data_IF_935293503860
#
_entry.id   IF_935293503860
#
_cell.length_a   1.000
_cell.length_b   1.000
_cell.length_c   1.000
_cell.angle_alpha   90.00
_cell.angle_beta   90.00
_cell.angle_gamma   90.00
#
_symmetry.space_group_name_H-M   'P 1'
#
loop_
_entity.id
_entity.type
_entity.pdbx_description
1 polymer ?
#
# COMPACT_ATOMS: atom_id res chain seq x y z
N UNK A 1 13.45 -10.94 -0.22
CA UNK A 1 12.79 -11.31 -1.46
C UNK A 1 13.63 -10.71 -2.67
N UNK A 2 14.24 -11.63 -3.87
CA UNK A 2 14.94 -10.80 -5.16
C UNK A 2 13.73 -10.88 -6.33
N UNK A 3 13.95 -10.29 -7.04
CA UNK A 3 13.56 -9.77 -8.69
C UNK A 3 13.30 -11.11 -9.12
N UNK A 4 14.11 -12.11 -9.15
CA UNK A 4 14.02 -13.24 -9.55
C UNK A 4 13.27 -14.13 -8.89
N UNK A 5 13.26 -14.11 -7.78
CA UNK A 5 12.05 -15.03 -6.79
C UNK A 5 10.62 -14.52 -7.03
N UNK A 6 10.97 -13.52 -6.96
CA UNK A 6 9.26 -12.78 -7.66
C UNK A 6 9.06 -13.15 -8.90
N UNK A 7 9.63 -13.38 -9.41
CA UNK A 7 9.19 -13.10 -11.26
C UNK A 7 9.31 -15.00 -11.51
N UNK A 8 9.71 -15.70 -11.04
CA UNK A 8 9.18 -17.07 -10.37
C UNK A 8 8.14 -17.97 -9.67
N UNK A 9 7.76 -16.93 -8.77
CA UNK A 9 6.42 -16.78 -7.81
C UNK A 9 5.30 -16.65 -9.19
N UNK A 10 5.21 -15.89 -10.08
CA UNK A 10 4.15 -15.06 -10.49
C UNK A 10 4.23 -15.84 -11.84
N UNK A 11 5.36 -16.59 -12.06
CA UNK A 11 5.21 -17.42 -13.43
C UNK A 11 4.63 -18.98 -12.80
N UNK A 12 4.47 -19.17 -11.54
CA UNK A 12 4.12 -20.49 -11.01
C UNK A 12 2.35 -20.48 -11.71
N UNK A 13 1.82 -22.15 -11.39
CA UNK A 13 0.59 -22.59 -11.69
C UNK A 13 -0.24 -21.40 -11.21
N UNK A 14 -0.39 -21.22 -9.71
CA UNK A 14 -1.55 -20.46 -9.05
C UNK A 14 -1.95 -18.83 -9.30
N UNK A 15 -0.69 -18.42 -10.25
CA UNK A 15 -0.69 -17.13 -10.98
C UNK A 15 -1.38 -17.10 -12.51
N UNK A 16 -1.49 -18.37 -12.91
CA UNK A 16 -1.85 -18.71 -14.55
C UNK A 16 -3.16 -17.40 -15.41
N UNK A 17 -3.84 -16.77 -14.21
CA UNK A 17 -4.62 -15.82 -14.68
C UNK A 17 -3.88 -14.64 -14.68
N UNK A 18 -3.22 -14.40 -14.69
CA UNK A 18 -2.47 -13.01 -14.72
C UNK A 18 -1.93 -13.03 -16.26
N UNK A 19 -1.93 -14.50 -17.01
CA UNK A 19 -1.43 -14.26 -18.38
C UNK A 19 -2.83 -14.53 -19.15
N UNK A 20 -3.84 -15.74 -18.74
CA UNK A 20 -4.73 -16.04 -19.16
C UNK A 20 -6.07 -14.80 -19.27
N UNK A 21 -6.35 -14.27 -17.99
CA UNK A 21 -7.56 -13.11 -17.79
C UNK A 21 -7.43 -12.15 -18.56
N UNK A 22 -8.53 -12.20 -19.38
CA UNK A 22 -8.46 -10.69 -20.52
C UNK A 22 -8.66 -9.74 -20.15
N UNK A 23 -8.52 -8.67 -18.85
CA UNK A 23 -8.53 -7.69 -18.49
C UNK A 23 -7.07 -7.55 -18.20
N UNK A 24 -5.88 -8.92 -17.88
CA UNK A 24 -4.57 -8.84 -17.36
C UNK A 24 -3.87 -9.01 -18.75
N UNK A 25 -2.87 -10.35 -19.17
CA UNK A 25 -2.24 -11.09 -20.10
C UNK A 25 -1.40 -9.80 -20.37
N UNK A 26 -1.76 -9.26 -21.81
CA UNK A 26 -1.07 -8.64 -22.42
C UNK A 26 -1.30 -6.79 -22.54
N UNK A 27 -2.38 -6.39 -20.98
CA UNK A 27 -2.34 -5.36 -20.37
C UNK A 27 -1.98 -5.30 -19.31
N UNK A 28 -1.37 -5.96 -18.73
CA UNK A 28 -0.66 -5.52 -17.81
C UNK A 28 0.69 -4.54 -17.72
N UNK A 29 0.25 -3.29 -16.91
CA UNK A 29 1.27 -2.27 -16.83
C UNK A 29 2.43 -3.03 -15.85
N UNK A 30 2.63 -3.13 -15.07
CA UNK A 30 3.46 -3.67 -13.69
C UNK A 30 2.97 -4.27 -12.57
N UNK A 31 3.81 -5.32 -12.06
CA UNK A 31 3.42 -6.27 -10.98
C UNK A 31 4.61 -5.34 -9.70
N UNK A 32 4.19 -6.02 -8.58
CA UNK A 32 4.90 -5.64 -7.40
C UNK A 32 4.12 -6.93 -6.19
N UNK A 33 5.36 -6.36 -4.95
CA UNK A 33 4.88 -6.61 -4.04
C UNK A 33 4.46 -6.23 -2.85
N UNK A 34 3.14 -6.68 -2.09
CA UNK A 34 2.65 -5.45 -0.91
C UNK A 34 3.38 -6.21 0.44
N UNK A 35 2.16 -6.12 1.36
CA UNK A 35 2.24 -6.53 2.70
C UNK A 35 3.40 -6.31 3.00
N UNK A 36 4.00 -7.76 4.45
CA UNK A 36 5.23 -7.57 4.82
C UNK A 36 6.27 -7.85 4.30
N UNK A 37 6.24 -8.28 3.39
CA UNK A 37 7.12 -8.36 1.98
C UNK A 37 7.90 -6.97 1.80
N UNK A 38 6.93 -5.91 1.23
CA UNK A 38 7.20 -4.89 0.95
C UNK A 38 8.35 -3.84 1.95
N UNK A 39 7.56 -4.18 3.16
CA UNK A 39 7.94 -3.65 4.43
C UNK A 39 9.04 -3.62 4.60
N UNK A 40 9.45 -5.13 4.45
CA UNK A 40 10.87 -6.11 5.28
C UNK A 40 10.14 -6.22 6.42
N UNK A 41 9.06 -6.39 6.99
CA UNK A 41 8.84 -7.24 8.34
C UNK A 41 8.25 -8.46 8.11
N UNK A 42 8.31 -9.29 7.11
CA UNK A 42 7.97 -10.17 6.99
C UNK A 42 8.92 -11.57 8.07
N UNK A 43 7.99 -12.55 8.19
CA UNK A 43 8.69 -13.26 8.63
C UNK A 43 8.88 -14.93 8.05
N UNK A 44 9.07 -15.95 9.03
CA UNK A 44 8.85 -17.08 7.75
C UNK A 44 7.24 -17.76 7.90
N UNK A 45 6.88 -18.03 7.27
CA UNK A 45 5.52 -18.38 6.56
C UNK A 45 5.41 -16.94 5.89
N UNK A 46 4.61 -15.85 6.16
CA UNK A 46 4.54 -14.46 5.62
C UNK A 46 4.13 -15.34 3.68
N UNK A 47 2.84 -14.74 4.19
CA UNK A 47 1.69 -14.17 2.96
C UNK A 47 2.50 -13.57 1.66
N UNK A 48 2.64 -13.81 0.53
CA UNK A 48 3.20 -12.89 -0.57
C UNK A 48 1.84 -12.34 -1.02
N UNK A 49 1.57 -10.89 -1.02
CA UNK A 49 0.96 -9.94 -1.83
C UNK A 49 1.13 -9.88 -3.05
N UNK A 50 0.46 -9.67 -3.84
CA UNK A 50 1.15 -9.62 -5.23
C UNK A 50 -0.09 -7.91 -5.40
N UNK A 51 0.38 -7.30 -5.94
CA UNK A 51 -0.34 -6.26 -6.34
C UNK A 51 -0.06 -5.24 -7.86
N UNK A 52 -0.56 -4.81 -8.67
CA UNK A 52 -0.47 -4.63 -9.67
C UNK A 52 -1.33 -3.42 -10.60
N UNK A 53 -1.30 -2.93 -11.79
CA UNK A 53 -1.74 -2.03 -12.39
C UNK A 53 -1.65 -2.79 -13.86
N UNK A 54 -3.22 -3.22 -14.41
CA UNK A 54 -3.16 -3.19 -15.52
C UNK A 54 -4.01 -2.11 -16.56
N UNK A 55 -3.67 -1.46 -18.07
CA UNK A 55 -4.11 -0.54 -19.04
C UNK A 55 -5.40 -1.37 -18.99
N UNK A 56 -5.83 0.30 -19.21
CA UNK A 56 -7.63 0.25 -19.38
C UNK A 56 -7.82 -0.20 -20.81
N UNK A 57 -8.62 -0.90 -22.04
CA UNK A 57 -8.58 -1.40 -22.75
C UNK A 57 -9.32 -0.49 -24.00
N UNK A 58 -9.58 -0.10 -24.92
CA UNK A 58 -9.94 0.56 -25.63
C UNK A 58 -11.22 0.76 -25.84
N UNK A 59 -11.89 -0.44 -25.49
CA UNK A 59 -13.42 -0.35 -25.09
C UNK A 59 -14.13 0.31 -24.11
N UNK A 60 -13.36 0.21 -22.84
CA UNK A 60 -13.14 0.90 -21.34
C UNK A 60 -12.86 2.10 -21.58
N UNK A 61 -12.07 3.01 -22.24
CA UNK A 61 -11.14 4.10 -22.38
C UNK A 61 -12.19 4.95 -23.50
N UNK A 62 -12.86 4.11 -24.76
CA UNK A 62 -13.47 5.12 -25.99
C UNK A 62 -15.07 4.42 -25.46
N UNK A 63 -14.96 3.21 -25.10
CA UNK A 63 -16.71 2.52 -25.03
C UNK A 63 -17.14 2.86 -23.84
N UNK A 64 -18.59 2.12 -23.59
CA UNK A 64 -19.04 1.94 -21.95
C UNK A 64 -18.69 0.71 -21.01
N UNK A 65 -17.66 -0.11 -21.70
CA UNK A 65 -16.98 -1.08 -20.68
C UNK A 65 -16.08 -0.52 -19.59
N UNK A 66 -16.30 -1.32 -18.39
CA UNK A 66 -15.95 -0.97 -17.11
C UNK A 66 -15.16 -2.16 -16.72
N UNK A 67 -13.79 -2.11 -16.30
CA UNK A 67 -12.90 -2.70 -15.64
C UNK A 67 -11.98 -1.79 -14.69
N UNK A 68 -12.61 -2.13 -13.05
CA UNK A 68 -12.17 -1.31 -12.02
C UNK A 68 -10.53 -2.23 -11.47
N UNK A 69 -11.07 -3.49 -11.02
CA UNK A 69 -9.73 -4.63 -10.46
C UNK A 69 -10.49 -5.53 -10.69
N UNK A 70 -9.41 -6.55 -10.52
CA UNK A 70 -9.08 -7.97 -10.37
C UNK A 70 -8.56 -8.32 -9.23
N UNK A 71 -9.51 -9.47 -8.30
CA UNK A 71 -9.08 -9.78 -6.92
C UNK A 71 -8.90 -11.63 -6.86
N UNK A 72 -7.37 -12.46 -6.87
CA UNK A 72 -7.92 -12.92 -6.26
C UNK A 72 -7.32 -13.53 -4.52
N UNK A 73 -8.22 -14.52 -4.20
CA UNK A 73 -7.84 -14.46 -2.34
C UNK A 73 -7.14 -15.56 -2.58
N UNK A 74 -6.83 -16.20 -3.62
CA UNK A 74 -5.91 -17.51 -3.18
C UNK A 74 -4.44 -17.28 -3.33
N UNK A 75 -4.17 -16.45 -3.75
CA UNK A 75 -2.86 -15.73 -4.23
C UNK A 75 -2.59 -14.46 -3.64
N UNK A 76 -3.52 -14.17 -3.01
CA UNK A 76 -3.72 -12.40 -2.49
C UNK A 76 -3.23 -11.19 -3.28
N UNK A 77 -4.19 -11.82 -4.76
CA UNK A 77 -3.26 -10.73 -5.58
C UNK A 77 -4.91 -9.63 -5.86
N UNK A 78 -4.05 -8.48 -6.24
CA UNK A 78 -4.92 -7.35 -6.69
C UNK A 78 -4.12 -6.91 -7.61
N UNK A 79 -5.18 -6.23 -9.03
CA UNK A 79 -4.72 -5.86 -9.79
C UNK A 79 -5.61 -5.05 -10.69
N UNK A 80 -5.34 -3.63 -10.22
CA UNK A 80 -6.65 -2.36 -10.68
C UNK A 80 -6.44 -1.87 -11.97
N UNK A 81 -7.13 -1.51 -12.45
CA UNK A 81 -7.40 -0.65 -13.92
C UNK A 81 -6.19 0.62 -13.89
N UNK A 82 -5.99 1.00 -14.64
CA UNK A 82 -4.60 2.30 -14.56
C UNK A 82 -5.79 3.19 -14.02
N UNK A 83 -6.91 3.52 -14.83
CA UNK A 83 -7.54 4.63 -14.70
C UNK A 83 -8.09 4.79 -13.18
N UNK A 84 -8.52 3.85 -12.21
CA UNK A 84 -8.88 3.40 -10.80
C UNK A 84 -7.45 3.20 -10.23
N UNK A 85 -6.55 2.71 -10.08
CA UNK A 85 -5.45 2.96 -9.74
C UNK A 85 -5.26 4.60 -9.32
N UNK A 86 -5.30 5.46 -10.66
CA UNK A 86 -4.96 6.86 -10.80
C UNK A 86 -6.03 7.25 -9.76
N UNK A 87 -6.95 7.19 -9.64
CA UNK A 87 -8.15 7.67 -8.92
C UNK A 87 -7.72 7.60 -7.55
N UNK A 88 -7.27 6.28 -7.06
CA UNK A 88 -6.88 5.84 -5.60
C UNK A 88 -5.84 6.96 -5.19
N UNK A 89 -4.67 6.65 -6.37
CA UNK A 89 -3.45 7.96 -6.24
C UNK A 89 -3.92 9.62 -5.46
N UNK A 90 -4.73 9.59 -6.42
CA UNK A 90 -5.15 11.42 -6.01
C UNK A 90 -6.18 10.93 -5.03
N UNK A 91 -6.38 10.55 -4.29
CA UNK A 91 -7.26 10.29 -3.34
C UNK A 91 -6.18 10.03 -2.02
N UNK A 92 -4.91 9.84 -2.34
CA UNK A 92 -3.81 9.62 -1.19
C UNK A 92 -4.29 8.01 -0.80
N UNK A 93 -4.45 7.03 -1.63
CA UNK A 93 -5.33 5.80 -1.05
C UNK A 93 -3.90 5.06 -0.41
N UNK A 94 -3.39 4.62 0.90
CA UNK A 94 -1.94 4.16 1.56
C UNK A 94 -1.80 3.08 0.42
N UNK A 95 -2.56 1.66 0.70
CA UNK A 95 -2.25 0.98 0.01
C UNK A 95 -1.68 0.80 -2.06
N UNK A 96 -2.60 2.28 -2.47
CA UNK A 96 -2.12 2.57 -3.76
C UNK A 96 -0.75 3.15 -3.97
N UNK A 97 -0.45 4.09 -2.72
CA UNK A 97 1.12 5.37 -2.82
C UNK A 97 1.78 3.84 -2.68
N UNK A 98 1.72 3.24 -1.46
CA UNK A 98 2.76 1.86 -1.02
C UNK A 98 3.05 1.13 -2.40
N UNK A 99 2.79 0.90 -3.37
CA UNK A 99 3.23 0.20 -4.89
C UNK A 99 4.25 1.34 -5.24
N UNK A 100 3.78 3.12 -5.18
CA UNK A 100 4.90 3.58 -5.77
C UNK A 100 5.94 3.89 -5.13
N UNK A 101 6.09 3.74 -3.76
CA UNK A 101 7.39 3.19 -2.46
C UNK A 101 7.80 2.26 -2.78
N UNK A 102 7.41 0.69 -3.88
CA UNK A 102 8.47 -0.71 -3.64
C UNK A 102 9.71 0.44 -4.33
N UNK A 103 10.73 -0.54 -4.05
CA UNK A 103 12.34 -0.36 -4.53
C UNK A 103 12.04 -1.34 -6.14
N UNK A 104 12.73 -0.76 -7.23
CA UNK A 104 13.08 -0.71 -8.49
C UNK A 104 13.05 -2.88 -8.93
N UNK A 105 13.70 -3.38 -7.90
CA UNK A 105 14.24 -4.36 -7.88
C UNK A 105 12.89 -5.30 -7.85
N UNK A 106 11.91 -4.82 -6.88
CA UNK A 106 10.48 -5.30 -6.27
C UNK A 106 9.25 -5.03 -7.53
N UNK A 107 9.42 -4.18 -8.20
CA UNK A 107 8.21 -4.08 -9.60
C UNK A 107 9.42 -4.70 -10.63
N UNK A 108 8.27 -5.82 -11.45
CA UNK A 108 8.00 -6.22 -12.66
C UNK A 108 7.12 -5.37 -13.59
N UNK A 109 7.92 -4.79 -14.48
CA UNK A 109 7.31 -3.71 -15.28
C UNK A 109 7.40 -4.86 -16.86
N UNK A 110 5.76 -4.70 -17.83
CA UNK A 110 5.85 -5.05 -18.72
C UNK A 110 5.79 -4.08 -19.53
N UNK A 111 5.86 -2.60 -19.15
CA UNK A 111 5.30 -1.83 -20.20
C UNK A 111 6.32 -0.18 -20.14
N UNK A 112 6.78 -0.08 -20.82
CA UNK A 112 7.73 1.37 -20.45
C UNK A 112 7.24 2.51 -19.85
N UNK A 113 5.66 2.82 -19.92
CA UNK A 113 4.97 3.67 -19.50
C UNK A 113 5.02 3.22 -17.54
N UNK A 114 5.28 2.21 -17.07
CA UNK A 114 5.65 1.85 -15.94
C UNK A 114 6.35 2.38 -15.22
N UNK A 115 7.56 3.32 -15.89
CA UNK A 115 8.68 4.01 -15.81
C UNK A 115 8.09 5.55 -15.73
N UNK A 116 7.42 6.11 -16.86
CA UNK A 116 6.87 7.64 -16.89
C UNK A 116 5.95 7.81 -15.67
N UNK A 117 5.37 6.74 -15.16
CA UNK A 117 4.49 7.25 -14.00
C UNK A 117 5.40 7.07 -12.74
N UNK A 118 5.94 5.70 -12.75
CA UNK A 118 7.13 5.84 -11.05
C UNK A 118 7.80 7.58 -11.47
N UNK A 119 8.17 7.86 -12.71
CA UNK A 119 9.54 9.25 -12.48
C UNK A 119 8.31 10.24 -12.05
N UNK A 120 7.32 10.30 -12.16
CA UNK A 120 6.12 11.34 -11.91
C UNK A 120 5.19 10.80 -10.52
N UNK A 121 5.66 10.36 -9.63
CA UNK A 121 4.63 9.85 -8.75
C UNK A 121 4.93 11.07 -7.69
N UNK A 122 5.45 11.73 -7.49
CA UNK A 122 5.64 13.05 -7.11
C UNK A 122 4.31 13.78 -7.06
N UNK A 123 3.38 13.68 -8.45
CA UNK A 123 2.18 14.35 -8.73
C UNK A 123 0.78 13.72 -8.25
N UNK A 124 1.09 13.11 -7.24
CA UNK A 124 0.20 12.19 -6.38
C UNK A 124 -0.03 12.82 -4.98
N UNK A 125 0.80 13.36 -4.77
CA UNK A 125 1.56 13.98 -3.11
C UNK A 125 0.91 15.21 -2.59
N UNK A 126 -0.13 15.46 -1.76
CA UNK A 126 -0.34 16.56 -1.39
C UNK A 126 -0.93 16.21 0.25
N UNK A 127 -1.37 17.60 0.90
CA UNK A 127 -1.32 17.69 2.29
C UNK A 127 -2.76 16.81 2.34
N UNK A 128 -3.63 16.02 1.20
CA UNK A 128 -4.97 15.28 1.68
C UNK A 128 -3.89 14.22 2.45
N UNK A 129 -3.03 13.64 2.45
CA UNK A 129 -2.40 12.51 2.41
C UNK A 129 -2.77 11.80 3.98
N UNK A 130 -2.69 13.10 5.12
CA UNK A 130 -3.35 13.11 6.22
C UNK A 130 -4.19 12.38 6.52
N UNK A 131 -5.78 12.93 5.96
CA UNK A 131 -6.74 12.66 6.12
C UNK A 131 -6.75 11.06 5.80
N UNK A 132 -6.17 10.71 4.39
CA UNK A 132 -6.51 8.98 4.19
C UNK A 132 -5.38 8.43 4.92
N UNK A 133 -4.20 8.72 4.90
CA UNK A 133 -3.37 7.59 6.26
C UNK A 133 -4.04 7.69 7.79
N UNK A 134 -4.02 8.82 8.13
CA UNK A 134 -4.23 9.56 9.27
C UNK A 134 -5.82 9.02 9.75
N UNK A 135 -6.44 9.12 9.05
CA UNK A 135 -8.13 8.06 8.89
C UNK A 135 -7.75 6.86 9.33
N UNK A 136 -7.11 5.83 8.21
CA UNK A 136 -6.76 4.49 8.15
C UNK A 136 -5.71 4.20 9.39
N UNK A 137 -5.33 5.01 9.77
CA UNK A 137 -3.88 5.06 11.32
C UNK A 137 -4.65 4.87 12.56
N UNK A 138 -5.73 5.83 12.43
CA UNK A 138 -6.75 5.66 13.84
C UNK A 138 -7.82 4.61 14.20
N UNK A 139 -8.44 4.14 12.23
CA UNK A 139 -9.21 2.62 12.63
C UNK A 139 -8.55 1.73 12.64
N UNK A 140 -6.82 1.84 12.61
CA UNK A 140 -6.52 0.45 13.10
C UNK A 140 -6.10 0.46 14.54
N UNK A 141 -5.85 1.76 15.45
CA UNK A 141 -5.55 2.00 16.65
C UNK A 141 -6.99 1.86 17.11
N UNK A 142 -8.38 2.25 16.83
CA UNK A 142 -9.21 2.01 17.59
C UNK A 142 -9.38 0.10 17.75
N UNK A 143 -9.31 -0.67 16.14
CA UNK A 143 -9.30 -2.00 15.88
C UNK A 143 -8.39 -2.98 16.98
N UNK A 144 -7.32 -2.22 17.18
CA UNK A 144 -6.14 -2.86 18.30
C UNK A 144 -6.79 -2.81 20.16
N UNK A 145 -7.45 -1.40 19.97
CA UNK A 145 -7.92 -1.18 21.50
C UNK A 145 -9.31 -2.71 21.58
N UNK A 146 -10.25 -2.63 20.38
CA UNK A 146 -11.35 -3.86 20.50
C UNK A 146 -10.61 -5.34 21.03
N UNK A 147 -9.37 -5.46 19.95
CA UNK A 147 -8.94 -7.05 20.04
C UNK A 147 -8.20 -6.70 21.61
N UNK A 148 -7.55 -6.48 21.89
CA UNK A 148 -7.26 -6.00 23.15
C UNK A 148 -8.33 -5.87 24.67
N UNK A 149 -9.52 -5.85 24.24
CA UNK A 149 -10.38 -5.59 25.02
C UNK A 149 -11.28 -7.01 24.94
N UNK A 150 -10.58 -8.06 23.74
CA UNK A 150 -10.87 -10.04 23.41
C UNK A 150 -9.92 -10.18 24.11
N UNK A 151 -8.93 -10.13 23.60
CA UNK A 151 -7.48 -10.61 24.43
C UNK A 151 -7.61 -10.75 26.00
N UNK A 152 -8.30 -9.63 26.86
CA UNK A 152 -8.56 -9.35 28.33
C UNK A 152 -9.35 -10.45 28.28
N UNK A 153 -10.75 -10.80 28.06
CA UNK A 153 -11.58 -11.71 28.05
C UNK A 153 -11.22 -13.40 27.77
N UNK A 154 -10.29 -13.21 26.45
CA UNK A 154 -10.15 -14.53 26.13
C UNK A 154 -8.18 -14.75 25.62
N UNK A 155 -7.84 -15.04 26.80
CA UNK A 155 -5.97 -14.73 27.06
C UNK A 155 -5.61 -15.81 26.75
N UNK A 156 -6.51 -17.30 26.19
CA UNK A 156 -5.55 -18.56 25.31
C UNK A 156 -5.64 -17.60 24.02
N UNK A 157 -6.42 -17.12 23.61
CA UNK A 157 -6.56 -16.71 21.52
C UNK A 157 -5.55 -16.10 21.23
N UNK A 158 -4.44 -16.93 20.78
CA UNK A 158 -3.14 -16.86 20.05
C UNK A 158 -3.62 -16.45 18.95
N UNK A 159 -4.39 -16.44 18.18
CA UNK A 159 -4.73 -15.88 16.76
C UNK A 159 -5.25 -14.47 16.70
N UNK A 160 -6.12 -14.41 18.07
CA UNK A 160 -6.21 -13.02 17.87
C UNK A 160 -5.28 -11.86 18.93
N UNK A 161 -4.12 -12.23 19.75
CA UNK A 161 -3.01 -11.51 20.21
C UNK A 161 -2.12 -11.38 18.56
N UNK A 162 -1.82 -12.23 18.08
CA UNK A 162 -0.85 -11.94 16.94
C UNK A 162 -1.73 -10.75 15.90
N UNK A 163 -3.01 -11.49 15.90
CA UNK A 163 -3.79 -10.28 14.65
C UNK A 163 -4.15 -8.73 15.59
N UNK A 164 -3.84 -8.36 16.75
CA UNK A 164 -3.69 -6.94 17.45
C UNK A 164 -2.24 -6.93 17.33
N UNK A 165 -1.33 -7.63 17.04
CA UNK A 165 0.07 -7.25 17.23
C UNK A 165 0.27 -6.66 15.88
N UNK A 166 0.20 -7.36 14.74
CA UNK A 166 -0.06 -6.95 13.23
C UNK A 166 -0.76 -5.81 13.32
N UNK A 167 -1.99 -5.50 13.99
CA UNK A 167 -2.66 -4.47 13.94
C UNK A 167 -2.11 -3.12 14.32
N UNK A 168 -1.23 -3.38 15.32
CA UNK A 168 -0.45 -1.92 16.07
C UNK A 168 1.11 -2.10 14.90
N UNK A 169 1.53 -2.88 14.83
CA UNK A 169 2.25 -2.20 13.59
C UNK A 169 1.97 -1.92 12.51
N UNK A 170 0.98 -1.83 11.67
CA UNK A 170 0.71 -1.56 10.29
C UNK A 170 0.12 0.02 10.69
N UNK A 171 -0.33 0.04 12.00
CA UNK A 171 -1.05 1.73 12.60
C UNK A 171 0.57 2.22 12.37
N UNK A 172 1.86 1.93 13.41
CA UNK A 172 2.88 2.68 13.26
C UNK A 172 3.52 3.08 12.07
N UNK A 173 3.23 1.97 11.04
CA UNK A 173 3.92 1.69 10.02
C UNK A 173 3.00 3.00 9.41
N UNK A 174 2.04 3.02 9.39
CA UNK A 174 0.75 4.06 8.25
C UNK A 174 1.45 5.64 8.91
N UNK A 175 1.76 5.90 10.07
CA UNK A 175 1.69 7.47 10.73
C UNK A 175 3.23 7.50 10.23
N UNK A 176 4.48 6.17 9.77
CA UNK A 176 5.67 6.70 9.84
C UNK A 176 5.85 6.74 8.26
N UNK A 177 5.32 6.12 7.32
CA UNK A 177 5.02 6.41 5.79
C UNK A 177 4.59 7.89 5.64
N UNK A 178 3.57 8.15 6.79
CA UNK A 178 2.74 9.52 6.02
C UNK A 178 3.65 10.68 6.45
N UNK A 179 4.60 10.69 7.72
CA UNK A 179 5.70 11.27 8.18
C UNK A 179 6.33 11.84 6.98
N UNK A 180 7.19 10.42 6.16
CA UNK A 180 8.23 10.35 5.11
C UNK A 180 7.63 11.28 3.71
N UNK A 181 6.07 11.32 3.99
CA UNK A 181 5.84 12.02 2.45
C UNK A 181 5.37 13.42 2.89
N UNK A 182 5.00 13.99 4.10
CA UNK A 182 4.86 15.33 4.52
C UNK A 182 6.25 15.93 4.56
N UNK A 183 7.18 15.39 5.76
CA UNK A 183 8.65 15.79 5.78
C UNK A 183 9.25 15.80 4.05
N UNK A 184 9.52 14.60 4.19
CA UNK A 184 10.33 14.41 2.84
C UNK A 184 10.04 14.55 1.06
N UNK A 185 8.76 14.62 1.32
CA UNK A 185 7.87 14.56 -0.31
C UNK A 185 8.24 13.18 -1.04
N UNK A 186 8.13 11.91 -0.03
CA UNK A 186 8.81 10.76 -0.78
C UNK A 186 7.73 9.64 -0.48
N UNK A 187 7.11 9.28 -0.57
CA UNK A 187 6.94 7.44 -0.64
C UNK A 187 8.26 6.54 -0.28
N UNK A 188 7.98 6.22 0.69
CA UNK A 188 8.82 5.13 1.40
C UNK A 188 8.12 3.89 1.82
N UNK A 189 8.34 2.46 1.32
CA UNK A 189 7.44 1.92 1.37
C UNK A 189 8.41 0.63 2.32
N UNK A 190 9.71 0.18 2.03
CA UNK A 190 10.66 -0.49 2.92
C UNK A 190 10.78 0.42 4.22
N UNK A 191 10.65 -0.19 5.50
CA UNK A 191 10.69 0.24 6.56
C UNK A 191 12.25 0.12 7.16
N UNK A 192 13.12 -0.25 6.35
CA UNK A 192 14.37 -0.89 6.91
C UNK A 192 15.03 0.22 8.53
N UNK A 193 14.99 1.37 8.85
CA UNK A 193 14.99 1.96 9.53
C UNK A 193 13.99 2.25 10.73
N UNK A 194 13.10 1.81 10.56
CA UNK A 194 12.21 1.60 11.72
C UNK A 194 11.71 0.02 12.07
N UNK A 195 12.41 -0.90 11.21
CA UNK A 195 12.01 -2.24 11.37
C UNK A 195 12.08 -2.50 12.75
N UNK A 196 12.97 -2.59 13.54
CA UNK A 196 12.94 -2.96 15.06
C UNK A 196 11.72 -2.62 16.10
N UNK A 197 11.27 -1.02 15.97
CA UNK A 197 10.02 -0.49 15.95
C UNK A 197 8.98 -1.30 15.81
N UNK A 198 8.63 -1.39 14.90
CA UNK A 198 7.68 -2.56 14.00
C UNK A 198 7.86 -3.80 14.33
N UNK A 199 8.96 -4.59 14.56
CA UNK A 199 9.25 -6.17 14.84
C UNK A 199 8.55 -5.98 16.55
N UNK A 200 8.90 -5.16 16.91
CA UNK A 200 8.64 -5.22 19.01
C UNK A 200 7.06 -4.79 18.63
N UNK A 201 6.65 -4.37 18.11
CA UNK A 201 4.80 -4.48 17.84
C UNK A 201 4.32 -5.58 17.36
N UNK A 202 5.01 -6.41 16.13
CA UNK A 202 5.02 -7.21 15.55
C UNK A 202 5.13 -8.90 16.48
N UNK A 203 6.35 -8.76 17.35
CA UNK A 203 6.20 -9.78 18.36
C UNK A 203 5.61 -9.45 19.75
N UNK A 204 4.70 -8.79 20.04
CA UNK A 204 3.69 -8.57 21.20
C UNK A 204 4.35 -7.32 22.32
N UNK A 205 5.52 -6.98 22.15
CA UNK A 205 6.02 -6.23 23.42
C UNK A 205 4.96 -5.35 23.77
N UNK A 206 4.17 -4.41 22.92
CA UNK A 206 3.22 -3.13 22.92
C UNK A 206 1.99 -4.35 23.63
N UNK A 207 1.68 -5.20 24.30
CA UNK A 207 0.42 -6.26 24.39
C UNK A 207 0.96 -5.85 26.23
N UNK A 208 -0.16 -5.75 26.85
CA UNK A 208 0.44 -6.23 28.36
C UNK A 208 -0.23 -7.56 28.83
N UNK A 209 0.30 -7.87 30.12
CA UNK A 209 0.24 -8.96 30.49
C UNK A 209 -1.90 -9.48 30.86
N UNK A 210 -1.76 -8.50 30.80
CA UNK A 210 -4.03 -8.70 30.87
C UNK A 210 -4.52 -8.68 29.58
N UNK A 211 -3.71 -8.73 28.73
CA UNK A 211 -4.35 -9.13 27.51
C UNK A 211 -4.40 -7.61 26.55
N UNK A 212 -4.37 -6.44 27.17
CA UNK A 212 -4.92 -5.45 26.48
C UNK A 212 -3.93 -4.79 26.06
N UNK A 213 -3.55 -3.63 25.27
CA UNK A 213 -2.55 -2.91 24.13
C UNK A 213 -2.24 -2.11 25.77
N UNK A 214 -0.74 -1.73 25.41
CA UNK A 214 0.27 -0.94 26.50
C UNK A 214 -0.63 0.23 26.44
N UNK A 215 -0.09 1.17 27.58
CA UNK A 215 -0.24 2.47 27.57
C UNK A 215 0.58 3.31 26.82
N UNK A 216 1.60 3.06 26.41
CA UNK A 216 2.81 3.66 25.24
C UNK A 216 1.85 3.57 23.92
N UNK A 217 0.88 2.34 23.34
CA UNK A 217 0.64 2.67 22.66
C UNK A 217 -0.38 3.71 22.07
N UNK A 218 -1.22 3.83 23.12
CA UNK A 218 -1.94 5.08 23.13
C UNK A 218 -1.01 6.36 23.61
N UNK A 219 0.07 6.52 23.91
CA UNK A 219 0.77 7.66 23.83
C UNK A 219 1.40 7.96 22.80
N UNK A 220 1.73 6.56 21.74
CA UNK A 220 2.40 6.48 20.77
C UNK A 220 1.39 6.98 19.50
N UNK A 221 -0.25 7.11 19.65
CA UNK A 221 -1.04 7.33 19.16
C UNK A 221 -1.62 8.69 19.12
N UNK A 222 -1.44 9.13 20.31
CA UNK A 222 -1.60 10.43 20.35
C UNK A 222 -0.31 11.56 20.34
N UNK A 223 0.47 11.51 20.78
CA UNK A 223 1.77 11.67 19.96
C UNK A 223 1.77 12.24 18.21
N UNK A 224 1.57 10.82 17.67
CA UNK A 224 1.31 10.74 15.83
C UNK A 224 0.46 11.41 15.75
N UNK A 225 -0.84 12.33 16.18
CA UNK A 225 -1.74 12.41 16.26
C UNK A 225 -1.16 14.13 15.84
N UNK A 226 -0.47 14.54 16.56
CA UNK A 226 0.03 16.04 16.98
C UNK A 226 1.10 15.72 16.02
N UNK A 227 2.03 14.97 15.95
CA UNK A 227 3.04 15.33 14.84
C UNK A 227 2.15 15.29 13.27
N UNK A 228 1.59 14.46 12.94
CA UNK A 228 0.37 14.46 11.79
C UNK A 228 0.07 16.13 11.46
N UNK A 229 -0.68 16.53 12.69
CA UNK A 229 -1.10 17.92 12.61
C UNK A 229 0.09 19.11 12.48
N UNK A 230 1.14 19.16 12.88
CA UNK A 230 1.88 19.81 12.81
C UNK A 230 3.19 19.69 11.85
N UNK A 231 3.14 18.02 11.10
CA UNK A 231 3.65 18.22 9.55
C UNK A 231 2.77 18.79 8.65
N UNK A 232 0.93 18.18 8.68
CA UNK A 232 0.11 18.80 7.84
C UNK A 232 0.40 20.74 7.79
N UNK A 233 0.80 21.36 8.37
CA UNK A 233 0.65 22.80 8.90
C UNK A 233 2.66 23.22 8.18
N UNK A 234 3.50 22.03 8.09
CA UNK A 234 4.63 22.68 7.68
C UNK A 234 5.19 22.21 6.48
N UNK A 235 4.27 21.10 6.26
CA UNK A 235 5.42 20.64 4.67
C UNK A 235 5.23 21.38 3.16
N UNK A 236 5.90 21.27 2.54
CA UNK A 236 5.99 21.94 1.22
C UNK A 236 4.84 21.40 0.72
N UNK A 237 4.36 20.20 0.81
CA UNK A 237 3.35 19.68 -0.72
C UNK A 237 2.41 20.60 -0.34
N UNK A 238 1.76 20.45 -1.56
CA UNK A 238 -0.09 21.60 -2.28
C UNK A 238 -0.75 20.94 -1.43
N UNK A 239 -2.00 21.68 -1.09
CA UNK A 239 -3.14 21.48 -0.32
C UNK A 239 -3.24 20.43 -1.41
N UNK A 240 -4.15 20.40 -2.69
CA UNK A 240 -4.36 19.27 -3.63
C UNK A 240 -3.37 19.21 -4.42
N UNK A 241 -3.96 17.71 -5.55
CA UNK A 241 -3.01 17.51 -6.43
C UNK A 241 -2.60 18.80 -7.47
N UNK A 242 -2.41 18.60 -8.31
CA UNK A 242 -2.54 19.24 -9.69
C UNK A 242 -3.31 18.70 -10.56
N UNK A 243 -4.97 18.36 -10.78
CA UNK A 243 -5.35 17.63 -11.47
C UNK A 243 -5.02 17.86 -13.11
N UNK A 244 -4.68 19.03 -13.48
CA UNK A 244 -4.50 19.48 -14.50
C UNK A 244 -2.92 18.21 -15.45
N UNK A 245 -2.11 18.44 -14.66
CA UNK A 245 -1.01 17.72 -14.98
C UNK A 245 -0.98 16.14 -14.73
N UNK A 246 -1.70 15.81 -13.48
CA UNK A 246 -1.84 14.37 -13.42
C UNK A 246 -3.24 14.09 -14.56
N UNK A 247 -3.75 14.70 -15.43
CA UNK A 247 -4.82 14.61 -16.38
C UNK A 247 -3.57 14.27 -17.61
N UNK A 248 -2.81 14.92 -17.92
CA UNK A 248 -1.55 15.25 -19.11
C UNK A 248 -0.92 13.98 -18.55
N UNK A 249 -0.27 13.53 -17.45
CA UNK A 249 0.31 12.01 -17.62
C UNK A 249 -1.12 10.99 -17.74
N UNK A 250 -2.08 10.50 -17.20
CA UNK A 250 -2.84 9.87 -17.77
C UNK A 250 -3.23 9.88 -19.04
N UNK A 251 -3.24 10.77 -19.69
CA UNK A 251 -3.68 10.99 -21.33
C UNK A 251 -2.11 10.53 -22.08
N UNK A 252 -1.39 10.56 -21.63
CA UNK A 252 0.20 10.37 -22.29
C UNK A 252 0.44 8.42 -21.53
N UNK A 253 0.14 7.97 -21.09
CA UNK A 253 0.12 6.75 -20.22
C UNK A 253 -0.58 6.39 -21.10
N UNK A 254 -2.41 6.48 -21.34
CA UNK A 254 -3.50 5.87 -22.19
C UNK A 254 -3.19 5.67 -23.44
N UNK A 255 -2.29 6.82 -24.24
CA UNK A 255 -1.78 6.78 -25.39
C UNK A 255 -0.97 5.39 -25.49
N UNK A 256 0.52 5.34 -25.04
CA UNK A 256 1.15 4.88 -25.33
C UNK A 256 0.61 3.32 -24.91
N UNK A 257 -0.49 3.02 -24.18
CA UNK A 257 -1.86 1.90 -24.05
C UNK A 257 -1.96 1.59 -25.77
N UNK A 258 -2.75 2.45 -26.01
CA UNK A 258 -3.09 2.25 -27.24
C UNK A 258 -2.80 1.89 -28.38
N UNK A 259 -1.46 2.57 -28.63
CA UNK A 259 -0.14 1.92 -29.70
C UNK A 259 -0.30 0.42 -29.77
N UNK A 260 0.01 -0.26 -28.38
CA UNK A 260 0.91 -1.37 -28.18
C UNK A 260 -0.92 -2.53 -28.56
N UNK A 261 -2.08 -2.44 -28.01
CA UNK A 261 -3.19 -2.67 -28.12
C UNK A 261 -3.35 -3.45 -29.66
#
# INVERSE_FOLDING_TARGET
>A
MTREELQSIIASEPYDFLRTNPNLGKHLMFLTIGGSHAYGTNVEGSDIDIRGVAFNTEHELLGMDMFDHWVDETTDTTVFSFNKAVKLMCSGNPNMLEQLGNADDLVISYHPATKLLMDNKKLFLSRQVVYSFGGFADKLFKKAVTLGEWCNQYPEDQITKKRMNKTIMNMIRLYLMVFDILEKGEIITNRAENHDLLMMARNGEFQAANGYIKHDVKDFHKEYEKRLQYDKANTALPDTIDRNRVNELVMAINRMALTVM
#
